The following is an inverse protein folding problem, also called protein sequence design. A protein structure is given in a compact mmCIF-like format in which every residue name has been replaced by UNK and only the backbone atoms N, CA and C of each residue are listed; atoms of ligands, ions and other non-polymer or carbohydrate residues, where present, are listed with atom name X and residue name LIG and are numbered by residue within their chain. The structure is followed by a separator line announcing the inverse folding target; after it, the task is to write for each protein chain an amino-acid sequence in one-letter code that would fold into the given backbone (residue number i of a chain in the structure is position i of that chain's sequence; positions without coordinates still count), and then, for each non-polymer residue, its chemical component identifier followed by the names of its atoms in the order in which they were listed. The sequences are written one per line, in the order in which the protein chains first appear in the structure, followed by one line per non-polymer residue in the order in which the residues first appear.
data_IF_732804118060
#
_entry.id   IF_732804118060
#
_cell.length_a   1.000
_cell.length_b   1.000
_cell.length_c   1.000
_cell.angle_alpha   90.00
_cell.angle_beta   90.00
_cell.angle_gamma   90.00
#
_symmetry.space_group_name_H-M   'P 1'
#
loop_
_entity.id
_entity.type
_entity.pdbx_description
1 polymer ?
#
# COMPACT_ATOMS: atom_id res chain seq x y z
N UNK A 1 14.18 -1.32 16.61
CA UNK A 1 13.53 -0.75 16.54
C UNK A 1 12.43 -1.66 17.85
N UNK A 2 11.55 -1.52 18.37
CA UNK A 2 10.58 -2.11 18.95
C UNK A 2 9.52 -2.53 18.10
N UNK A 3 8.71 -3.47 18.15
CA UNK A 3 7.42 -3.76 17.15
C UNK A 3 6.46 -2.95 17.38
N UNK A 4 6.44 -2.47 18.60
CA UNK A 4 5.43 -1.07 19.81
C UNK A 4 5.54 0.20 19.23
N UNK A 5 7.02 0.30 18.84
CA UNK A 5 7.22 1.72 18.21
C UNK A 5 6.97 1.99 16.67
N UNK A 6 7.09 0.91 16.15
CA UNK A 6 6.64 0.31 14.66
C UNK A 6 4.95 0.69 14.61
N UNK A 7 4.46 0.07 15.49
CA UNK A 7 2.59 0.32 14.92
C UNK A 7 2.28 1.46 16.08
N UNK A 8 3.11 2.07 16.93
CA UNK A 8 2.51 3.36 17.32
C UNK A 8 2.78 4.44 16.39
N UNK A 9 3.92 4.42 15.25
CA UNK A 9 4.39 5.22 14.08
C UNK A 9 3.21 5.11 12.75
N UNK A 10 3.53 3.67 12.42
CA UNK A 10 2.26 3.30 11.74
C UNK A 10 0.99 3.98 11.72
N UNK A 11 0.21 3.95 12.75
CA UNK A 11 -1.14 4.35 13.69
C UNK A 11 -1.17 5.87 13.73
N UNK A 12 -0.19 6.90 14.03
CA UNK A 12 -0.70 7.84 13.59
C UNK A 12 0.10 8.20 12.28
N UNK A 13 0.97 7.69 11.38
CA UNK A 13 0.81 7.48 9.55
C UNK A 13 -0.53 7.33 9.08
N UNK A 14 -1.04 6.57 9.60
CA UNK A 14 -2.48 6.22 9.17
C UNK A 14 -3.78 6.90 9.52
N UNK A 15 -3.62 7.99 10.52
CA UNK A 15 -4.62 8.45 10.90
C UNK A 15 -4.37 10.48 10.68
N UNK A 16 -3.31 10.62 9.97
CA UNK A 16 -2.36 11.80 9.14
C UNK A 16 -3.04 11.99 7.82
N UNK A 17 -3.96 12.34 7.39
CA UNK A 17 -4.57 12.33 6.26
C UNK A 17 -3.53 13.12 4.70
N UNK A 18 -2.34 13.54 5.34
CA UNK A 18 -1.75 14.33 4.48
C UNK A 18 -0.01 13.06 4.34
N UNK A 19 -0.43 12.01 5.32
CA UNK A 19 0.77 11.51 5.65
C UNK A 19 0.25 9.74 5.29
N UNK A 20 -0.84 9.43 5.11
CA UNK A 20 -1.73 7.94 5.54
C UNK A 20 -1.38 7.47 4.09
N UNK A 21 -0.25 8.12 2.70
CA UNK A 21 -0.15 7.38 1.93
C UNK A 21 0.86 8.18 1.19
N UNK A 22 1.58 7.57 -0.16
CA UNK A 22 2.71 8.06 -0.67
C UNK A 22 2.30 9.37 -1.06
N UNK A 23 0.98 9.90 -1.76
CA UNK A 23 1.06 10.76 -2.49
C UNK A 23 -0.75 11.34 -2.23
N UNK A 24 -1.37 12.15 -1.88
CA UNK A 24 -2.36 13.14 -1.23
C UNK A 24 -2.66 14.00 -2.26
N UNK A 25 -4.29 14.48 -2.11
CA UNK A 25 -5.03 14.72 -3.27
C UNK A 25 -5.40 16.19 -2.62
N UNK A 26 -4.97 17.08 -2.82
CA UNK A 26 -5.47 18.78 -2.61
C UNK A 26 -6.16 19.12 -4.06
N UNK A 27 -7.43 20.08 -3.76
CA UNK A 27 -8.03 20.33 -5.10
C UNK A 27 -7.09 21.80 -5.58
N UNK A 28 -6.93 21.21 -6.76
CA UNK A 28 -6.24 22.08 -7.41
C UNK A 28 -6.53 24.11 -7.22
N UNK A 29 -7.49 24.27 -7.37
CA UNK A 29 -8.68 25.26 -6.66
C UNK A 29 -7.94 25.87 -5.76
N UNK A 30 -8.14 24.99 -4.90
CA UNK A 30 -7.57 25.69 -3.02
C UNK A 30 -6.20 25.88 -3.32
N UNK A 31 -4.95 25.08 -3.91
CA UNK A 31 -3.66 25.90 -4.14
C UNK A 31 -3.56 26.73 -5.11
N UNK A 32 -4.37 26.59 -5.72
CA UNK A 32 -4.28 28.37 -7.02
C UNK A 32 -4.62 29.27 -5.57
N UNK A 33 -6.07 29.58 -5.23
CA UNK A 33 -6.15 30.44 -4.29
C UNK A 33 -5.30 30.80 -2.84
N UNK A 34 -4.74 30.10 -2.27
CA UNK A 34 -3.67 30.39 -1.37
C UNK A 34 -1.94 30.09 -1.91
N UNK A 35 -2.03 29.89 -2.62
CA UNK A 35 -0.25 29.91 -3.23
C UNK A 35 -0.12 30.41 -4.93
N UNK A 36 -1.12 30.37 -5.61
CA UNK A 36 -1.07 31.52 -6.45
C UNK A 36 -0.89 30.36 -7.62
N UNK A 37 -1.26 30.74 -9.39
CA UNK A 37 -0.54 29.76 -10.21
C UNK A 37 0.28 29.41 -10.41
N UNK A 38 1.48 29.57 -9.99
CA UNK A 38 2.81 29.74 -10.24
C UNK A 38 3.09 28.24 -9.61
N UNK A 39 2.56 28.08 -8.21
CA UNK A 39 3.24 27.09 -7.37
C UNK A 39 1.81 25.78 -8.19
N UNK A 40 0.75 25.94 -7.88
CA UNK A 40 0.19 25.24 -8.78
C UNK A 40 0.81 24.38 -10.21
N UNK A 41 1.28 25.23 -11.57
CA UNK A 41 2.05 24.64 -12.52
C UNK A 41 2.98 23.94 -12.01
N UNK A 42 3.64 23.89 -10.94
CA UNK A 42 4.92 22.83 -10.24
C UNK A 42 4.42 21.43 -10.41
N UNK A 43 3.19 21.53 -9.67
CA UNK A 43 2.79 20.69 -8.85
C UNK A 43 1.97 19.28 -9.90
N UNK A 44 2.10 18.23 -9.80
CA UNK A 44 1.35 17.15 -11.06
C UNK A 44 0.07 16.90 -10.90
N UNK A 45 -0.61 17.54 -12.00
CA UNK A 45 -1.56 17.09 -11.75
C UNK A 45 -2.46 15.50 -12.05
N UNK A 46 -3.35 15.05 -11.56
CA UNK A 46 -3.74 13.72 -11.89
C UNK A 46 -4.84 13.91 -12.06
N UNK A 47 -5.52 13.26 -13.30
CA UNK A 47 -6.70 13.24 -13.93
C UNK A 47 -8.09 13.39 -13.16
N UNK A 48 -8.71 14.70 -13.61
CA UNK A 48 -9.72 15.59 -12.07
C UNK A 48 -9.42 17.09 -12.23
N UNK A 49 -9.77 17.34 -10.78
CA UNK A 49 -9.37 18.95 -10.48
C UNK A 49 -8.20 18.59 -9.27
N UNK A 50 -8.16 17.78 -9.24
CA UNK A 50 -7.11 17.79 -8.04
C UNK A 50 -5.48 17.89 -7.93
N UNK A 51 -4.92 18.08 -7.26
CA UNK A 51 -3.52 18.03 -7.48
C UNK A 51 -2.79 16.96 -6.89
N UNK A 52 -1.64 16.31 -7.15
CA UNK A 52 -1.11 15.33 -6.26
C UNK A 52 0.62 15.64 -5.42
N UNK A 53 0.52 15.64 -4.49
CA UNK A 53 1.03 16.37 -3.37
C UNK A 53 2.45 14.98 -2.46
N UNK A 54 3.43 14.95 -2.62
CA UNK A 54 3.57 14.28 -1.96
C UNK A 54 3.59 13.90 -0.28
N UNK A 55 3.58 12.67 0.14
CA UNK A 55 3.07 12.78 1.35
C UNK A 55 4.27 13.86 2.81
N UNK A 56 3.05 14.50 3.44
CA UNK A 56 3.93 15.48 4.45
C UNK A 56 4.06 16.85 3.96
N UNK A 57 4.11 17.13 2.31
CA UNK A 57 4.05 18.22 1.63
C UNK A 57 4.25 19.22 2.28
N UNK A 58 4.29 20.79 2.06
CA UNK A 58 3.79 21.76 2.98
C UNK A 58 2.72 22.52 2.27
N UNK A 59 1.85 22.53 1.56
CA UNK A 59 0.47 22.37 0.73
C UNK A 59 -0.46 21.65 1.36
N UNK A 60 0.58 19.90 1.54
CA UNK A 60 -0.90 19.20 1.55
C UNK A 60 -1.06 19.11 3.73
N UNK A 61 -0.21 19.99 4.23
CA UNK A 61 -0.30 19.37 5.42
C UNK A 61 -1.37 21.04 6.42
N UNK A 62 -0.94 22.25 5.37
CA UNK A 62 -1.92 23.08 5.85
C UNK A 62 -3.50 22.60 5.12
N UNK A 63 -3.94 21.96 3.90
CA UNK A 63 -4.96 22.01 3.50
C UNK A 63 -5.60 20.97 4.94
N UNK A 64 -4.84 19.94 5.23
CA UNK A 64 -5.17 18.88 5.77
C UNK A 64 -5.52 19.29 7.22
N UNK A 65 -4.70 20.26 7.86
CA UNK A 65 -5.40 20.59 9.01
C UNK A 65 -6.74 21.36 9.38
N UNK A 66 -7.22 21.80 8.54
CA UNK A 66 -8.76 22.09 8.53
C UNK A 66 -9.73 20.99 7.68
N UNK A 67 -9.33 20.47 6.76
CA UNK A 67 -9.95 19.70 5.90
C UNK A 67 -10.75 18.49 6.47
N UNK A 68 -12.10 18.74 6.17
CA UNK A 68 -12.07 17.35 6.62
C UNK A 68 -11.92 16.36 5.59
N UNK A 69 -12.06 15.13 6.57
CA UNK A 69 -11.09 13.86 6.40
C UNK A 69 -11.97 12.74 6.56
N UNK A 70 -11.98 11.24 6.04
CA UNK A 70 -12.46 10.25 6.90
C UNK A 70 -11.38 9.58 7.26
N UNK A 71 -11.23 9.38 8.67
CA UNK A 71 -10.15 8.52 9.53
C UNK A 71 -10.12 7.20 8.10
N UNK A 72 -8.81 6.03 8.79
CA UNK A 72 -8.35 5.29 7.86
C UNK A 72 -9.63 3.97 8.16
N UNK A 73 -9.62 2.88 7.49
CA UNK A 73 -10.62 1.88 7.81
C UNK A 73 -10.62 1.09 9.35
N UNK A 74 -11.59 1.04 10.17
CA UNK A 74 -11.53 0.55 11.35
C UNK A 74 -10.82 -0.73 11.30
N UNK A 75 -9.88 -0.40 12.57
CA UNK A 75 -9.32 -1.80 12.46
C UNK A 75 -9.90 -3.28 12.72
N UNK A 76 -9.84 -4.36 12.25
CA UNK A 76 -10.52 -5.26 12.67
C UNK A 76 -10.65 -6.27 13.73
N UNK A 77 -11.85 -6.52 14.51
CA UNK A 77 -11.84 -7.28 14.88
C UNK A 77 -10.96 -8.53 15.22
N UNK A 78 -10.71 -9.14 16.95
CA UNK A 78 -9.97 -10.56 16.42
C UNK A 78 -11.07 -11.92 15.78
N UNK A 79 -11.90 -11.88 16.32
CA UNK A 79 -12.72 -12.50 16.01
C UNK A 79 -13.11 -13.03 14.09
N UNK A 80 -13.12 -11.45 13.68
CA UNK A 80 -12.71 -11.04 12.30
C UNK A 80 -11.58 -11.71 11.36
N UNK A 81 -10.73 -11.17 12.18
CA UNK A 81 -8.87 -11.75 11.54
C UNK A 81 -8.59 -13.30 11.77
N UNK A 82 -9.56 -14.17 12.86
CA UNK A 82 -9.33 -15.27 12.60
C UNK A 82 -10.32 -15.93 11.76
N UNK A 83 -11.36 -14.93 10.98
CA UNK A 83 -12.30 -15.44 10.40
C UNK A 83 -11.65 -15.93 8.87
N UNK A 84 -10.74 -14.47 8.63
CA UNK A 84 -9.88 -14.43 7.70
C UNK A 84 -9.11 -15.72 7.69
N UNK A 85 -7.98 -15.89 8.71
CA UNK A 85 -7.16 -16.53 8.78
C UNK A 85 -7.85 -17.99 8.70
N UNK A 86 -8.94 -18.32 8.86
CA UNK A 86 -9.63 -19.67 8.74
C UNK A 86 -9.76 -19.93 6.79
N UNK A 87 -10.52 -18.75 6.35
CA UNK A 87 -10.76 -18.66 5.13
C UNK A 87 -9.47 -19.29 4.36
N UNK A 88 -8.24 -18.21 4.72
CA UNK A 88 -7.56 -18.59 3.45
C UNK A 88 -6.60 -19.93 4.21
N UNK A 89 -6.87 -20.85 5.17
CA UNK A 89 -6.15 -21.38 5.80
C UNK A 89 -4.83 -21.51 6.04
N UNK A 90 -4.46 -20.34 6.48
CA UNK A 90 -3.37 -19.88 6.72
C UNK A 90 -3.20 -19.06 7.72
N UNK A 91 -2.41 -18.78 8.71
CA UNK A 91 -2.16 -17.92 9.94
C UNK A 91 -1.66 -16.63 9.03
N UNK A 92 -1.81 -15.28 9.65
CA UNK A 92 -0.87 -14.19 9.34
C UNK A 92 0.34 -14.16 10.48
N UNK A 93 1.10 -14.14 9.85
CA UNK A 93 2.29 -13.27 10.81
C UNK A 93 2.07 -11.95 11.75
N UNK A 94 2.53 -12.45 13.42
CA UNK A 94 2.18 -11.16 14.17
C UNK A 94 2.09 -9.90 13.80
N UNK A 95 2.93 -9.26 13.04
CA UNK A 95 3.36 -7.99 12.43
C UNK A 95 1.90 -7.48 11.94
N UNK A 96 1.82 -8.51 10.77
CA UNK A 96 0.87 -8.35 10.20
C UNK A 96 -1.16 -8.39 11.01
N UNK A 97 -0.92 -9.28 12.23
CA UNK A 97 -2.40 -9.75 12.74
C UNK A 97 -2.03 -8.06 13.24
N UNK A 98 -1.30 -7.51 14.17
CA UNK A 98 -1.43 -6.21 14.67
C UNK A 98 -1.52 -4.59 13.99
N UNK A 99 -1.22 -5.11 12.48
CA UNK A 99 -1.42 -4.16 11.96
C UNK A 99 -2.77 -3.94 11.33
N UNK A 100 -3.80 -5.03 11.22
CA UNK A 100 -5.08 -4.99 10.55
C UNK A 100 -5.66 -4.52 12.18
N UNK A 101 -5.30 -5.45 13.18
CA UNK A 101 -6.28 -5.16 14.72
C UNK A 101 -6.19 -4.00 15.62
N UNK A 102 -4.83 -3.21 14.91
CA UNK A 102 -4.48 -2.46 15.84
C UNK A 102 -4.57 -1.03 14.91
N UNK A 103 -3.82 -1.23 14.02
CA UNK A 103 -4.10 0.65 12.50
C UNK A 103 -5.15 0.80 12.10
N UNK A 104 -5.31 -0.33 11.87
CA UNK A 104 -6.45 -0.13 10.02
C UNK A 104 -6.95 -1.31 9.30
N UNK A 105 -8.26 -1.28 9.00
CA UNK A 105 -8.04 -2.92 8.10
C UNK A 105 -7.84 -2.29 6.40
N UNK A 106 -6.28 -1.47 6.26
CA UNK A 106 -6.14 -1.05 5.57
C UNK A 106 -6.23 0.21 4.77
N UNK A 107 -6.09 0.97 3.93
CA UNK A 107 -6.87 1.70 3.33
C UNK A 107 -5.25 3.51 3.74
N UNK A 108 -4.37 2.52 4.56
CA UNK A 108 -2.83 3.42 4.19
C UNK A 108 -1.98 2.68 3.95
N UNK A 109 -0.19 3.44 3.83
CA UNK A 109 0.39 2.56 3.31
C UNK A 109 1.02 2.88 2.15
N UNK A 110 1.86 2.65 1.05
CA UNK A 110 2.53 2.54 -0.25
C UNK A 110 1.20 2.70 -1.24
N UNK A 111 1.42 3.28 -2.05
CA UNK A 111 0.36 3.90 -3.16
C UNK A 111 -0.66 4.33 -2.53
N UNK A 112 -1.47 3.25 -3.26
CA UNK A 112 -2.62 3.27 -2.46
C UNK A 112 -3.27 2.90 -1.43
N UNK A 113 -2.61 2.19 -0.56
CA UNK A 113 -2.32 1.84 0.77
C UNK A 113 -2.69 0.50 0.82
N UNK A 114 -2.11 -0.33 1.95
CA UNK A 114 -2.58 -1.99 2.28
C UNK A 114 -3.94 -2.07 1.95
N UNK A 115 -4.14 -3.14 1.67
CA UNK A 115 -5.22 -3.81 1.27
C UNK A 115 -5.98 -4.20 2.06
N UNK A 116 -7.60 -3.82 2.00
CA UNK A 116 -8.07 -4.57 3.62
C UNK A 116 -8.31 -6.00 3.77
N UNK A 117 -8.33 -6.63 4.77
CA UNK A 117 -8.33 -7.66 5.18
C UNK A 117 -9.43 -8.36 4.69
N UNK A 118 -10.62 -8.36 5.02
CA UNK A 118 -12.19 -7.89 4.76
C UNK A 118 -12.83 -6.86 4.34
N UNK A 119 -13.38 -7.22 3.80
CA UNK A 119 -14.73 -6.39 3.28
C UNK A 119 -15.66 -5.57 4.39
N UNK A 120 -15.40 -4.20 4.68
CA UNK A 120 -16.42 -3.11 5.78
C UNK A 120 -17.12 -2.31 4.96
N UNK A 121 -17.58 -1.75 6.21
CA UNK A 121 -18.96 -0.51 5.36
C UNK A 121 -18.27 0.49 4.64
N UNK A 122 -16.53 1.21 4.86
CA UNK A 122 -16.17 1.72 4.21
C UNK A 122 -15.61 1.83 3.07
N UNK A 123 -15.55 -0.11 2.67
CA UNK A 123 -14.79 0.15 1.67
C UNK A 123 -16.03 0.12 -0.13
N UNK A 124 -14.90 0.65 -1.02
CA UNK A 124 -16.13 0.48 -2.44
C UNK A 124 -16.02 -0.17 -3.07
N UNK A 125 -17.15 -0.69 -3.82
CA UNK A 125 -17.44 -1.97 -4.35
C UNK A 125 -16.72 -2.66 -5.11
N UNK A 126 -15.28 -1.42 -6.16
CA UNK A 126 -14.51 -1.80 -6.12
C UNK A 126 -13.09 -2.01 -5.61
N UNK A 127 -12.66 -1.43 -4.46
CA UNK A 127 -11.71 -1.51 -3.79
C UNK A 127 -11.58 -3.06 -3.68
N UNK A 128 -10.24 -3.85 -3.39
CA UNK A 128 -9.76 -5.32 -3.28
C UNK A 128 -9.77 -5.30 -2.15
N UNK A 129 -9.95 -6.96 -1.90
CA UNK A 129 -9.84 -7.51 -0.79
C UNK A 129 -9.14 -8.16 -0.70
N UNK A 130 -7.73 -8.43 0.10
CA UNK A 130 -6.68 -9.04 0.27
C UNK A 130 -7.09 -10.67 0.42
N UNK A 131 -7.85 -10.68 1.04
CA UNK A 131 -8.61 -12.17 1.20
C UNK A 131 -8.90 -13.38 0.38
N UNK A 132 -9.80 -12.14 -0.65
CA UNK A 132 -10.40 -12.34 -1.47
C UNK A 132 -9.27 -12.25 -2.89
N UNK A 133 -8.82 -11.60 -2.98
CA UNK A 133 -7.66 -11.75 -3.84
C UNK A 133 -6.30 -13.27 -3.57
N UNK A 134 -6.13 -13.48 -2.32
CA UNK A 134 -5.21 -14.62 -1.77
C UNK A 134 -5.73 -15.69 -2.56
N UNK A 135 -7.55 -15.97 -2.19
CA UNK A 135 -8.02 -16.96 -2.37
C UNK A 135 -8.14 -17.31 -3.99
N UNK A 136 -8.22 -16.26 -4.82
CA UNK A 136 -8.74 -15.58 -6.19
C UNK A 136 -7.05 -16.42 -7.23
N UNK A 137 -6.07 -16.23 -6.52
CA UNK A 137 -4.88 -16.54 -7.09
C UNK A 137 -3.40 -17.06 -6.55
N UNK A 138 -3.77 -18.49 -6.04
CA UNK A 138 -3.16 -19.71 -5.83
C UNK A 138 -1.62 -19.26 -6.58
N UNK A 139 -1.87 -19.31 -7.40
CA UNK A 139 -0.40 -19.31 -8.09
C UNK A 139 0.60 -18.25 -8.33
N UNK A 140 0.48 -17.46 -7.45
CA UNK A 140 1.16 -16.09 -7.14
C UNK A 140 1.07 -16.66 -5.21
N UNK A 141 0.28 -16.63 -4.84
CA UNK A 141 0.16 -16.76 -2.90
C UNK A 141 0.66 -17.86 -2.73
N UNK A 142 0.72 -19.12 -3.38
CA UNK A 142 1.56 -19.90 -3.00
C UNK A 142 3.25 -19.62 -2.59
N UNK A 143 3.59 -18.84 -3.92
CA UNK A 143 5.43 -18.82 -4.11
C UNK A 143 5.66 -17.47 -3.30
N UNK A 144 4.64 -16.02 -3.32
CA UNK A 144 4.95 -15.25 -3.15
C UNK A 144 3.81 -14.61 -1.23
N UNK A 145 3.34 -15.20 -1.20
CA UNK A 145 2.95 -14.67 0.04
C UNK A 145 1.05 -14.43 -0.41
N UNK A 146 1.18 -13.79 0.81
CA UNK A 146 -0.05 -12.69 0.82
C UNK A 146 -0.23 -11.04 0.32
N UNK A 147 -0.93 -10.88 -0.59
CA UNK A 147 -1.13 -9.64 -1.08
C UNK A 147 -1.15 -8.70 -0.14
N UNK A 148 -0.18 -7.60 -0.14
CA UNK A 148 -0.37 -6.77 0.45
C UNK A 148 -0.64 -5.21 0.36
N UNK A 149 -0.19 -4.82 -0.95
CA UNK A 149 -0.46 -3.34 -1.68
C UNK A 149 -0.76 -3.72 -3.02
N UNK A 150 -1.77 -3.16 -3.44
CA UNK A 150 -1.50 -2.77 -5.19
C UNK A 150 -0.85 -1.69 -6.01
N UNK A 151 -0.02 -1.62 -6.76
CA UNK A 151 0.78 -0.73 -6.86
C UNK A 151 0.03 0.02 -8.01
N UNK A 152 -0.83 -0.70 -8.76
CA UNK A 152 -1.15 0.17 -9.84
C UNK A 152 -1.01 -0.90 -11.27
N UNK A 153 -1.55 -0.87 -12.50
CA UNK A 153 -1.67 -2.08 -13.57
C UNK A 153 -1.33 -3.23 -13.09
N UNK A 154 -0.54 -3.68 -13.55
CA UNK A 154 0.14 -5.26 -13.14
C UNK A 154 0.95 -5.23 -11.55
N UNK A 155 1.06 -4.37 -10.96
CA UNK A 155 2.62 -4.23 -9.97
C UNK A 155 1.48 -4.40 -9.05
N UNK A 156 2.36 -5.37 -7.49
CA UNK A 156 1.67 -5.26 -6.73
C UNK A 156 2.60 -5.69 -5.86
N UNK A 157 2.80 -5.57 -4.22
CA UNK A 157 3.78 -6.14 -3.16
C UNK A 157 3.27 -7.17 -2.37
N UNK A 158 3.64 -8.00 -2.24
CA UNK A 158 3.54 -9.47 -1.52
C UNK A 158 4.18 -9.55 -0.14
N UNK A 159 3.41 -10.14 0.50
CA UNK A 159 4.50 -10.56 1.83
C UNK A 159 4.16 -12.09 2.58
N UNK A 160 5.57 -12.63 2.18
CA UNK A 160 6.18 -14.52 2.75
C UNK A 160 5.19 -14.65 4.20
N UNK A 161 4.29 -15.46 4.12
CA UNK A 161 3.77 -15.61 5.31
C UNK A 161 4.59 -16.82 6.15
N UNK A 162 5.55 -17.59 5.61
CA UNK A 162 6.70 -18.73 5.85
C UNK A 162 7.83 -18.37 5.91
N UNK A 163 8.17 -17.32 5.53
CA UNK A 163 9.92 -17.07 5.52
C UNK A 163 10.63 -16.54 6.46
N UNK A 164 11.35 -16.53 7.52
CA UNK A 164 11.52 -15.99 8.65
C UNK A 164 11.84 -14.25 8.12
N UNK A 165 11.63 -13.29 9.14
CA UNK A 165 11.39 -12.20 8.82
C UNK A 165 10.10 -11.51 7.93
N UNK A 166 9.31 -12.46 7.68
CA UNK A 166 8.39 -12.25 6.03
C UNK A 166 8.82 -11.46 5.28
N UNK A 167 9.73 -11.41 4.25
CA UNK A 167 10.38 -10.30 3.50
C UNK A 167 8.90 -10.27 2.42
N UNK A 168 9.32 -8.94 1.67
CA UNK A 168 7.88 -8.53 1.09
C UNK A 168 8.65 -8.25 -0.35
N UNK A 169 8.04 -8.68 -1.46
CA UNK A 169 8.09 -8.49 -3.09
C UNK A 169 7.63 -7.43 -3.65
N UNK A 170 7.95 -6.60 -4.78
CA UNK A 170 7.82 -5.63 -5.53
C UNK A 170 7.56 -6.99 -6.82
N UNK A 171 6.39 -7.36 -7.50
CA UNK A 171 5.91 -8.34 -8.69
C UNK A 171 5.63 -7.57 -9.41
N UNK A 172 5.53 -7.68 -10.50
CA UNK A 172 5.44 -6.91 -11.85
C UNK A 172 5.16 -7.80 -12.67
N UNK A 173 3.97 -8.52 -12.84
CA UNK A 173 2.97 -8.98 -13.89
C UNK A 173 3.38 -9.29 -15.18
N UNK A 174 3.60 -7.46 -15.93
CA UNK A 174 4.33 -7.70 -17.13
C UNK A 174 5.71 -8.38 -17.11
N UNK A 175 6.47 -8.45 -16.13
CA UNK A 175 7.72 -9.55 -16.60
C UNK A 175 7.30 -11.14 -16.29
N UNK A 176 6.05 -11.54 -16.26
CA UNK A 176 5.51 -12.61 -16.32
C UNK A 176 4.66 -13.34 -17.35
N UNK A 177 5.85 -13.55 -18.34
CA UNK A 177 4.62 -13.50 -19.87
C UNK A 177 4.59 -15.00 -20.13
N UNK A 178 5.30 -15.30 -19.42
CA UNK A 178 5.32 -17.10 -19.76
C UNK A 178 4.69 -17.83 -18.57
N UNK A 179 3.33 -17.65 -17.60
CA UNK A 179 2.91 -18.56 -16.86
C UNK A 179 2.87 -19.84 -16.55
N UNK A 180 2.55 -21.18 -17.69
CA UNK A 180 2.92 -21.88 -17.91
C UNK A 180 4.25 -22.82 -18.33
N UNK A 181 5.25 -21.68 -18.22
CA UNK A 181 7.23 -22.58 -18.31
C UNK A 181 8.08 -21.88 -16.91
N UNK A 182 7.21 -20.51 -16.34
CA UNK A 182 8.15 -19.83 -15.14
C UNK A 182 7.55 -19.48 -14.25
N UNK A 183 8.15 -19.58 -13.10
CA UNK A 183 7.31 -19.38 -11.66
C UNK A 183 7.16 -17.85 -11.47
N UNK A 184 5.82 -17.35 -11.04
CA UNK A 184 5.64 -16.42 -10.73
C UNK A 184 7.02 -15.50 -10.28
N UNK A 185 8.09 -15.95 -9.28
CA UNK A 185 8.93 -15.36 -8.90
C UNK A 185 9.85 -14.86 -9.98
N UNK A 186 10.09 -15.16 -11.32
CA UNK A 186 11.30 -14.73 -11.90
C UNK A 186 10.75 -13.33 -12.47
N UNK A 187 9.09 -12.85 -11.93
CA UNK A 187 8.99 -11.26 -12.06
C UNK A 187 8.84 -10.59 -11.05
N UNK A 188 9.60 -11.17 -9.82
CA UNK A 188 10.00 -10.64 -8.93
C UNK A 188 11.18 -9.22 -8.83
N UNK A 189 10.82 -7.82 -9.21
CA UNK A 189 11.77 -6.69 -9.71
C UNK A 189 12.69 -6.58 -8.23
N UNK A 190 11.99 -6.75 -7.02
CA UNK A 190 12.12 -6.03 -5.30
C UNK A 190 12.15 -6.87 -4.64
N UNK A 191 13.18 -7.04 -3.66
CA UNK A 191 12.81 -7.80 -2.44
C UNK A 191 13.63 -6.59 -1.15
N UNK A 192 12.28 -7.16 0.20
CA UNK A 192 13.01 -6.60 1.51
C UNK A 192 13.09 -7.94 2.01
N UNK A 193 13.89 -7.68 3.05
CA UNK A 193 14.24 -9.11 3.69
C UNK A 193 12.98 -8.93 5.10
N UNK A 194 12.72 -7.92 5.22
CA UNK A 194 12.00 -7.77 6.37
C UNK A 194 10.31 -7.07 6.34
N UNK A 195 9.67 -7.10 6.65
CA UNK A 195 8.09 -6.65 6.68
C UNK A 195 8.37 -5.41 7.56
N UNK A 196 8.79 -5.50 8.58
CA UNK A 196 9.29 -4.44 9.93
C UNK A 196 9.96 -3.37 9.21
N UNK A 197 10.98 -3.74 8.11
CA UNK A 197 12.15 -2.86 7.91
C UNK A 197 10.99 -1.98 7.09
N UNK A 198 10.72 -2.94 6.27
CA UNK A 198 9.57 -1.69 4.84
C UNK A 198 8.93 -1.19 5.21
N UNK A 199 7.66 -1.72 6.26
CA UNK A 199 6.88 -1.03 6.88
C UNK A 199 7.59 -0.12 7.67
N UNK A 200 8.71 0.48 8.09
CA UNK A 200 9.21 1.13 9.35
C UNK A 200 10.05 1.98 8.38
N UNK A 201 10.77 1.79 7.22
CA UNK A 201 11.42 3.10 6.31
C UNK A 201 10.25 3.65 5.54
N UNK A 202 9.18 2.75 5.28
CA UNK A 202 8.27 4.15 4.63
C UNK A 202 7.16 4.63 5.57
N UNK A 203 7.40 4.37 7.11
CA UNK A 203 6.41 4.83 8.02
C UNK A 203 7.70 6.39 8.30
N UNK A 204 9.06 6.09 8.14
CA UNK A 204 9.68 7.16 8.03
C UNK A 204 9.84 8.14 6.81
N UNK A 205 9.03 8.07 5.77
CA UNK A 205 8.72 8.81 4.68
C UNK A 205 9.93 8.21 3.99
N UNK A 206 10.78 7.25 3.61
CA UNK A 206 11.42 6.39 2.59
C UNK A 206 10.39 5.87 1.81
N UNK A 207 10.66 6.16 0.31
CA UNK A 207 10.23 5.90 -0.66
C UNK A 207 10.32 4.54 -1.08
N UNK A 208 9.58 3.41 -0.74
CA UNK A 208 9.72 1.72 -0.51
C UNK A 208 9.96 1.46 -2.11
N UNK A 209 9.59 2.15 -3.17
CA UNK A 209 9.77 1.97 -4.64
C UNK A 209 10.91 2.74 -5.17
N UNK A 210 11.66 3.20 -4.52
CA UNK A 210 13.02 3.43 -4.64
C UNK A 210 14.14 2.49 -4.77
N UNK A 211 14.29 2.03 -6.55
CA UNK A 211 15.19 0.69 -7.16
C UNK A 211 14.33 0.41 -7.75
N UNK A 212 12.60 0.25 -8.26
CA UNK A 212 12.01 -0.03 -9.17
C UNK A 212 11.90 0.81 -10.22
N UNK A 213 12.31 0.50 -11.30
CA UNK A 213 11.75 1.20 -12.87
C UNK A 213 11.02 0.51 -13.87
N UNK A 214 10.19 1.12 -13.70
CA UNK A 214 8.76 0.58 -14.76
C UNK A 214 9.83 0.63 -16.22
N UNK A 215 10.56 1.61 -16.18
CA UNK A 215 11.13 2.03 -17.68
C UNK A 215 11.38 0.51 -18.97
N UNK A 216 11.99 -0.10 -17.69
CA UNK A 216 12.93 -1.15 -18.48
C UNK A 216 12.38 -2.26 -19.56
N UNK A 217 10.97 -2.08 -19.91
CA UNK A 217 10.72 -3.33 -20.06
C UNK A 217 9.88 -2.65 -21.77
N UNK A 218 9.61 -1.68 -21.95
CA UNK A 218 8.77 -0.77 -22.86
C UNK A 218 9.56 -0.99 -23.95
N UNK A 219 11.02 -0.80 -24.00
CA UNK A 219 11.97 -0.60 -24.46
C UNK A 219 12.48 -1.47 -25.23
N UNK A 220 12.17 -3.11 -25.07
CA UNK A 220 12.67 -4.30 -25.76
C UNK A 220 11.65 -4.58 -26.69
N UNK A 221 10.31 -3.79 -26.85
CA UNK A 221 9.22 -4.43 -27.78
C UNK A 221 8.74 -3.08 -29.13
N UNK A 222 10.05 -2.77 -29.85
CA UNK A 222 10.20 -1.74 -30.61
C UNK A 222 10.91 -2.27 -32.15
#
# INVERSE_FOLDING_TARGET
MSEDDLIARLRRRAYDPARRQDDVYVPCEWIRQRYGDEVKRKIRKRAGSDAELKAGAPEAVEYFKDAPHEPPYPPVTVPELLAAERQMGRQLPDLLRRLYTEVANGGFGPTYGILGIIRSGQHDERDIVAVDEYLARPELNDPLGFPLVQGGCSVWWYVSLTQPGNPVYLFDGDGWDRPEQDPPTVAVEQTWPSLAEWLGQWADGYDVWSGYSSIARSAEVG
#
